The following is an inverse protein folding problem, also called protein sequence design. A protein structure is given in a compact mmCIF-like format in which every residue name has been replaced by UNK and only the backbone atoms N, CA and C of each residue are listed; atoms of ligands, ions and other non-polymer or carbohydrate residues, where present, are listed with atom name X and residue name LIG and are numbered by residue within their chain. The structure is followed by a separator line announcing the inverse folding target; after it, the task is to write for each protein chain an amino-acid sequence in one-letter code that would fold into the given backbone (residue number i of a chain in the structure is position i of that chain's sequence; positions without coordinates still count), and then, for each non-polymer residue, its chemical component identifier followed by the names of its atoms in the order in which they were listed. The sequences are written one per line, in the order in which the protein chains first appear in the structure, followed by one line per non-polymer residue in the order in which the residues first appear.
data_IF_755713176887
#
_entry.id   IF_755713176887
#
_cell.length_a   1.000
_cell.length_b   1.000
_cell.length_c   1.000
_cell.angle_alpha   90.00
_cell.angle_beta   90.00
_cell.angle_gamma   90.00
#
_symmetry.space_group_name_H-M   'P 1'
#
loop_
_entity.id
_entity.type
_entity.pdbx_description
1 polymer ?
#
# COMPACT_ATOMS: atom_id res chain seq x y z
N UNK A 1 14.07 -19.12 4.81
CA UNK A 1 15.12 -18.95 5.16
C UNK A 1 15.48 -17.30 3.95
N UNK A 2 16.28 -16.75 4.54
CA UNK A 2 16.60 -15.55 3.94
C UNK A 2 16.96 -15.84 2.20
N UNK A 3 17.89 -17.09 1.79
CA UNK A 3 18.44 -16.67 0.74
C UNK A 3 16.86 -16.76 -0.42
N UNK A 4 16.41 -17.17 0.01
CA UNK A 4 15.01 -17.46 -1.00
C UNK A 4 14.89 -16.46 -1.50
N UNK A 5 14.64 -15.52 -0.33
CA UNK A 5 13.90 -14.37 -0.65
C UNK A 5 14.87 -13.56 -0.99
N UNK A 6 16.62 -13.67 -0.86
CA UNK A 6 16.87 -12.90 -1.82
C UNK A 6 17.34 -12.99 -3.39
N UNK A 7 16.79 -14.25 -3.58
CA UNK A 7 16.59 -14.75 -5.24
C UNK A 7 15.52 -14.37 -5.63
N UNK A 8 14.76 -13.75 -5.24
CA UNK A 8 13.39 -13.56 -5.54
C UNK A 8 14.05 -12.04 -6.22
N UNK A 9 12.31 -11.65 -6.88
CA UNK A 9 12.86 -10.62 -7.81
C UNK A 9 12.96 -9.18 -6.59
N UNK A 10 12.50 -9.60 -5.66
CA UNK A 10 12.48 -8.76 -4.70
C UNK A 10 10.78 -8.06 -4.31
N UNK A 11 9.94 -8.93 -5.24
CA UNK A 11 8.90 -8.60 -5.29
C UNK A 11 8.10 -9.31 -5.19
N UNK A 12 7.24 -9.65 -4.06
CA UNK A 12 6.85 -11.20 -3.25
C UNK A 12 5.38 -11.18 -4.09
N UNK A 13 4.95 -10.13 -4.79
CA UNK A 13 3.99 -10.00 -5.71
C UNK A 13 3.93 -11.05 -6.73
N UNK A 14 5.18 -10.42 -7.37
CA UNK A 14 5.60 -11.26 -8.64
C UNK A 14 5.96 -12.94 -8.52
N UNK A 15 6.60 -12.63 -7.39
CA UNK A 15 7.09 -14.18 -7.06
C UNK A 15 5.60 -15.37 -7.18
N UNK A 16 4.60 -14.40 -6.36
CA UNK A 16 3.48 -15.71 -6.09
C UNK A 16 2.36 -15.46 -7.44
N UNK A 17 2.85 -14.75 -8.64
CA UNK A 17 2.10 -14.93 -9.85
C UNK A 17 1.16 -13.81 -10.21
N UNK A 18 1.21 -12.78 -9.62
CA UNK A 18 -0.05 -11.39 -9.53
C UNK A 18 0.28 -11.17 -10.91
N UNK A 19 -0.50 -10.79 -11.54
CA UNK A 19 -0.97 -9.88 -12.76
C UNK A 19 0.39 -8.59 -13.10
N UNK A 20 -0.14 -7.62 -11.98
CA UNK A 20 0.14 -5.96 -11.15
C UNK A 20 0.91 -6.21 -10.47
N UNK A 21 2.22 -7.01 -10.12
CA UNK A 21 2.91 -7.12 -8.79
C UNK A 21 3.46 -5.69 -8.15
N UNK A 22 3.97 -4.89 -9.83
CA UNK A 22 4.15 -3.87 -8.99
C UNK A 22 3.55 -2.36 -8.16
N UNK A 23 1.86 -2.93 -8.89
CA UNK A 23 1.04 -2.14 -8.20
C UNK A 23 0.78 -2.73 -6.80
N UNK A 24 0.38 -4.08 -6.55
CA UNK A 24 0.21 -4.69 -5.70
C UNK A 24 1.30 -4.14 -4.41
N UNK A 25 2.71 -4.13 -4.23
CA UNK A 25 3.78 -3.61 -3.77
C UNK A 25 3.03 -2.32 -3.49
N UNK A 26 2.86 -1.33 -4.10
CA UNK A 26 2.52 -0.06 -3.86
C UNK A 26 1.54 -0.05 -3.21
N UNK A 27 0.11 -0.52 -3.19
CA UNK A 27 -0.59 -0.42 -2.31
C UNK A 27 -0.41 -1.29 -0.62
N UNK A 28 0.51 -2.86 -0.84
CA UNK A 28 0.73 -3.14 0.39
C UNK A 28 2.09 -1.94 0.88
N UNK A 29 2.84 -0.93 0.31
CA UNK A 29 3.34 -0.13 1.07
C UNK A 29 2.57 1.21 1.53
N UNK A 30 1.05 1.49 0.64
CA UNK A 30 0.31 2.27 1.56
C UNK A 30 -0.18 1.75 2.35
N UNK A 31 -0.33 0.68 2.74
CA UNK A 31 -1.35 -0.10 3.42
C UNK A 31 -0.52 0.11 4.55
N UNK A 32 0.67 0.06 4.63
CA UNK A 32 1.72 -0.25 6.14
C UNK A 32 1.50 0.89 6.13
N UNK A 33 2.03 2.33 5.34
CA UNK A 33 1.93 3.84 6.41
C UNK A 33 0.88 4.09 6.38
N UNK A 34 -0.09 3.55 5.93
CA UNK A 34 -1.23 4.52 6.91
C UNK A 34 -1.13 2.89 8.17
N UNK A 35 -1.37 2.00 8.32
CA UNK A 35 -1.23 1.02 9.76
C UNK A 35 -0.02 2.30 10.40
N UNK A 36 1.25 2.17 10.41
CA UNK A 36 1.91 2.97 11.26
C UNK A 36 1.38 4.19 11.62
N UNK A 37 0.81 5.21 10.73
CA UNK A 37 -0.04 6.07 11.11
C UNK A 37 -1.15 6.21 12.46
N UNK A 38 -1.88 5.43 11.82
CA UNK A 38 -3.07 4.72 13.15
C UNK A 38 -2.29 4.44 14.37
N UNK A 39 -1.45 3.55 14.57
CA UNK A 39 -0.68 3.40 15.63
C UNK A 39 0.09 4.66 15.84
N UNK A 40 0.52 5.52 15.17
CA UNK A 40 1.25 6.33 16.09
C UNK A 40 0.41 7.45 16.36
N UNK A 41 -0.98 7.77 15.99
CA UNK A 41 -1.73 8.40 16.36
C UNK A 41 -2.90 7.75 17.42
N UNK A 42 -2.22 6.76 17.94
CA UNK A 42 -3.23 5.85 19.17
C UNK A 42 -4.35 6.07 18.89
N UNK A 43 -5.20 5.65 17.59
CA UNK A 43 -6.28 5.80 17.55
C UNK A 43 -7.08 3.78 17.37
N UNK A 44 -8.20 3.79 17.67
CA UNK A 44 -8.99 2.97 18.05
C UNK A 44 -9.38 2.15 16.31
N UNK A 45 -9.81 1.01 15.90
CA UNK A 45 -10.32 1.05 15.05
C UNK A 45 -11.74 1.57 14.65
N UNK A 46 -12.22 2.13 15.75
CA UNK A 46 -13.61 2.53 15.76
C UNK A 46 -13.17 4.41 15.21
N UNK A 47 -12.57 4.43 15.76
CA UNK A 47 -11.72 6.41 15.69
C UNK A 47 -11.40 6.00 14.35
N UNK A 48 -10.39 5.13 13.63
CA UNK A 48 -10.07 5.30 12.25
C UNK A 48 -10.65 4.79 10.92
N UNK A 49 -12.12 4.23 11.70
CA UNK A 49 -13.34 4.18 10.63
C UNK A 49 -13.87 5.23 10.42
N UNK A 50 -14.19 5.95 11.42
CA UNK A 50 -14.99 7.19 11.17
C UNK A 50 -13.97 8.13 10.77
N UNK A 51 -12.65 8.54 10.83
CA UNK A 51 -11.75 9.20 10.16
C UNK A 51 -11.74 8.91 8.32
N UNK A 52 -11.71 7.79 8.11
CA UNK A 52 -11.85 7.39 7.05
C UNK A 52 -13.28 7.27 6.40
N UNK A 53 -13.49 7.08 7.06
CA UNK A 53 -15.45 6.93 6.41
C UNK A 53 -15.74 5.74 5.72
N UNK A 54 -15.18 4.36 6.55
CA UNK A 54 -15.40 3.10 6.15
C UNK A 54 -16.08 2.26 7.44
N UNK A 55 -16.57 1.20 7.17
CA UNK A 55 -17.10 0.45 8.10
C UNK A 55 -15.31 -0.39 9.35
N UNK A 56 -16.07 -0.67 10.59
CA UNK A 56 -14.78 -0.90 11.40
C UNK A 56 -14.42 -2.57 10.93
N UNK A 57 -15.22 -3.56 10.22
CA UNK A 57 -14.63 -4.16 9.55
C UNK A 57 -13.72 -4.39 8.52
N UNK A 58 -13.42 -3.35 7.63
CA UNK A 58 -12.73 -2.88 7.05
C UNK A 58 -11.35 -1.98 7.63
N UNK A 59 -11.71 -1.17 8.35
CA UNK A 59 -10.27 -0.87 8.72
C UNK A 59 -9.39 -2.09 9.52
N UNK A 60 -10.71 -3.64 10.25
CA UNK A 60 -9.43 -4.48 10.09
C UNK A 60 -8.79 -5.40 9.48
N UNK A 61 -9.36 -5.41 8.08
CA UNK A 61 -8.55 -5.79 7.23
C UNK A 61 -7.50 -5.28 7.09
N UNK A 62 -7.82 -3.81 7.26
CA UNK A 62 -6.55 -2.74 5.96
C UNK A 62 -5.61 -3.36 7.48
N UNK A 63 -6.10 -3.35 8.55
CA UNK A 63 -4.94 -3.12 9.45
C UNK A 63 -4.01 -4.63 9.50
N UNK A 64 -4.71 -5.48 9.02
CA UNK A 64 -4.27 -7.20 9.02
C UNK A 64 -3.36 -7.29 7.76
N UNK A 65 -3.31 -6.06 6.51
CA UNK A 65 -2.46 -6.15 5.66
C UNK A 65 -2.84 -6.83 4.57
N UNK A 66 -4.12 -6.69 4.28
CA UNK A 66 -5.27 -7.47 3.26
C UNK A 66 -5.42 -5.80 2.28
N UNK A 67 -4.47 -6.04 1.52
CA UNK A 67 -4.87 -4.93 0.20
C UNK A 67 -6.12 -4.94 -0.85
N UNK A 68 -6.18 -6.69 -0.96
CA UNK A 68 -7.18 -7.20 -1.82
C UNK A 68 -8.96 -6.12 -1.54
N UNK A 69 -9.19 -5.82 -2.56
CA UNK A 69 -10.53 -4.97 -2.79
C UNK A 69 -10.19 -3.37 -2.33
N UNK A 70 -8.85 -3.16 -2.18
CA UNK A 70 -8.45 -1.41 -2.35
C UNK A 70 -7.70 -1.04 -3.10
N UNK A 71 -7.88 -0.12 -3.77
CA UNK A 71 -7.56 0.89 -4.98
C UNK A 71 -6.18 1.71 -4.39
N UNK A 72 -5.30 2.31 -5.45
CA UNK A 72 -4.23 3.10 -4.79
C UNK A 72 -4.87 4.63 -4.85
N UNK A 73 -5.62 4.71 -5.62
CA UNK A 73 -6.34 6.35 -5.14
C UNK A 73 -7.28 6.18 -3.73
N UNK A 74 -7.87 4.67 -3.32
CA UNK A 74 -8.24 4.67 -2.05
C UNK A 74 -7.88 4.93 -1.01
N UNK A 75 -6.61 3.81 -1.28
CA UNK A 75 -5.27 4.10 0.04
C UNK A 75 -4.98 5.75 0.51
N UNK A 76 -4.57 6.16 -0.87
CA UNK A 76 -4.38 7.47 -0.87
C UNK A 76 -5.52 8.48 -0.03
N UNK A 77 -6.75 8.11 -0.80
CA UNK A 77 -7.36 9.05 0.23
C UNK A 77 -7.44 8.93 1.77
N UNK A 78 -6.98 7.85 2.42
CA UNK A 78 -6.87 7.41 3.51
C UNK A 78 -6.01 8.02 4.07
N UNK A 79 -4.91 8.22 3.45
CA UNK A 79 -3.80 9.13 4.27
C UNK A 79 -4.09 10.74 4.13
N UNK A 80 -4.87 10.89 3.17
CA UNK A 80 -4.90 12.34 3.48
C UNK A 80 -6.22 12.85 4.60
N UNK A 81 -6.87 11.62 4.66
CA UNK A 81 -7.72 11.67 6.12
C UNK A 81 -7.75 11.51 6.89
N UNK A 82 -6.21 11.02 7.28
CA UNK A 82 -5.44 10.78 8.63
C UNK A 82 -4.52 12.16 8.45
N UNK A 83 -4.76 12.84 7.52
CA UNK A 83 -4.24 14.20 7.64
C UNK A 83 -2.30 14.12 7.66
N UNK A 84 -1.81 13.66 6.69
CA UNK A 84 -0.66 13.65 6.10
C UNK A 84 -0.34 13.84 4.65
N UNK A 85 0.24 14.56 4.47
CA UNK A 85 0.77 15.00 3.13
C UNK A 85 1.54 13.85 2.12
N UNK A 86 1.40 13.53 1.03
CA UNK A 86 1.54 12.64 -0.11
C UNK A 86 2.06 13.62 -1.64
N UNK A 87 3.45 13.11 -1.70
CA UNK A 87 4.09 13.53 -2.64
C UNK A 87 4.29 12.22 -3.40
N UNK A 88 4.57 12.43 -4.67
CA UNK A 88 4.52 11.32 -5.73
C UNK A 88 5.38 12.04 -7.07
N UNK A 89 6.06 11.55 -7.33
CA UNK A 89 7.32 11.78 -7.95
C UNK A 89 7.39 11.27 -8.97
N UNK A 90 7.73 11.78 -10.28
CA UNK A 90 7.29 10.92 -11.49
C UNK A 90 8.68 11.47 -12.03
N UNK A 91 9.47 10.40 -12.81
CA UNK A 91 10.64 10.64 -13.32
C UNK A 91 10.87 9.71 -15.00
N UNK A 92 11.07 10.56 -16.24
CA UNK A 92 11.27 10.00 -17.27
C UNK A 92 12.33 9.17 -17.30
N UNK A 93 12.74 8.10 -17.76
CA UNK A 93 13.31 6.92 -18.25
C UNK A 93 13.95 7.06 -19.60
N UNK A 94 14.81 5.99 -19.98
CA UNK A 94 15.54 5.33 -21.14
C UNK A 94 14.41 4.28 -21.38
N UNK A 95 13.30 3.93 -20.60
CA UNK A 95 12.54 2.53 -21.07
C UNK A 95 11.85 2.82 -22.08
N UNK A 96 11.64 1.06 -22.51
CA UNK A 96 11.37 0.88 -23.85
C UNK A 96 9.83 1.50 -22.94
N UNK A 97 8.89 1.38 -24.45
CA UNK A 97 7.49 2.00 -24.42
C UNK A 97 7.01 0.60 -23.82
N UNK A 98 5.92 0.47 -22.37
CA UNK A 98 5.23 -0.27 -21.80
C UNK A 98 6.18 -0.57 -20.48
N UNK A 99 7.55 -0.55 -20.27
CA UNK A 99 8.77 -1.09 -19.18
C UNK A 99 8.49 0.30 -19.09
N UNK A 100 7.90 1.43 -18.41
CA UNK A 100 7.93 2.29 -17.17
C UNK A 100 7.90 1.25 -16.00
N UNK A 101 8.43 1.71 -15.27
CA UNK A 101 8.42 1.02 -13.27
C UNK A 101 7.68 1.96 -12.76
N UNK A 102 6.94 1.09 -12.02
CA UNK A 102 6.46 1.53 -10.36
C UNK A 102 7.34 1.21 -8.90
N UNK A 103 7.44 1.95 -8.36
CA UNK A 103 8.03 1.83 -7.24
C UNK A 103 7.79 2.52 -5.89
N UNK A 104 7.99 2.16 -5.07
CA UNK A 104 7.73 3.03 -3.63
C UNK A 104 8.76 2.84 -2.66
#
# INVERSE_FOLDING_TARGET
MTKDIKKSSGNLYKDLGYKNPEEMEARAFLAREIYKIIKKKDLTQTEAAELLEIPQSTVSRLMKGGVDGFSTDRLLRFLKCLGVDVDINIKTSRRRRGEGRLSV
#
